data_IF_623696952404
#
_entry.id   IF_623696952404
#
_cell.length_a   1.000
_cell.length_b   1.000
_cell.length_c   1.000
_cell.angle_alpha   90.00
_cell.angle_beta   90.00
_cell.angle_gamma   90.00
#
_symmetry.space_group_name_H-M   'P 1'
#
loop_
_entity.id
_entity.type
_entity.pdbx_description
1 polymer ?
#
# COMPACT_ATOMS: atom_id res chain seq x y z
N UNK A 1 62.59 10.01 -34.24
CA UNK A 1 63.79 10.87 -33.55
C UNK A 1 63.71 11.56 -32.20
N UNK A 2 64.38 11.06 -31.18
CA UNK A 2 64.33 11.71 -29.68
C UNK A 2 63.48 12.24 -28.99
N UNK A 3 63.08 11.74 -27.79
CA UNK A 3 63.67 12.00 -26.92
C UNK A 3 63.15 13.02 -25.73
N UNK A 4 62.56 13.12 -24.77
CA UNK A 4 62.68 13.17 -23.56
C UNK A 4 62.22 15.11 -23.18
N UNK A 5 61.78 15.41 -22.31
CA UNK A 5 62.31 15.97 -21.15
C UNK A 5 61.58 17.31 -20.68
N UNK A 6 61.13 17.70 -19.60
CA UNK A 6 61.67 18.96 -18.55
C UNK A 6 60.31 20.09 -18.83
N UNK A 7 59.10 19.68 -17.76
CA UNK A 7 58.97 21.20 -17.16
C UNK A 7 59.91 21.67 -16.43
N UNK A 8 59.97 23.27 -15.87
CA UNK A 8 58.62 23.27 -14.97
C UNK A 8 58.78 25.14 -15.11
N UNK A 9 57.68 26.17 -14.93
CA UNK A 9 57.85 27.32 -14.36
C UNK A 9 56.41 27.25 -13.18
N UNK A 10 56.60 27.75 -12.41
CA UNK A 10 55.47 28.01 -10.92
C UNK A 10 54.95 29.44 -11.28
N UNK A 11 53.83 29.47 -10.81
CA UNK A 11 52.77 30.37 -10.59
C UNK A 11 52.17 30.12 -9.57
N UNK A 12 52.95 30.60 -8.62
CA UNK A 12 51.84 30.23 -7.13
C UNK A 12 50.28 30.80 -7.41
N UNK A 13 49.53 30.44 -7.08
CA UNK A 13 47.62 30.60 -6.80
C UNK A 13 48.24 30.85 -5.34
N UNK A 14 47.41 32.19 -5.23
CA UNK A 14 47.63 32.76 -3.72
C UNK A 14 46.38 31.81 -3.02
N UNK A 15 47.35 31.67 -1.86
CA UNK A 15 46.63 30.43 -0.36
C UNK A 15 45.01 31.56 -0.47
N UNK A 16 44.99 32.91 -0.42
CA UNK A 16 43.54 33.56 -0.21
C UNK A 16 42.43 32.95 -0.89
N UNK A 17 42.51 31.91 -1.88
CA UNK A 17 41.71 31.83 -2.83
C UNK A 17 41.34 30.20 -2.39
N UNK A 18 41.90 29.22 -1.81
CA UNK A 18 41.78 28.21 -0.76
C UNK A 18 41.33 27.95 0.51
N UNK A 19 41.20 29.40 1.21
CA UNK A 19 40.35 30.08 2.67
C UNK A 19 39.03 30.53 2.60
N UNK A 20 39.00 30.92 1.44
CA UNK A 20 37.66 31.30 0.95
C UNK A 20 36.23 30.15 0.31
N UNK A 21 37.07 29.43 -0.24
CA UNK A 21 36.69 28.17 -0.58
C UNK A 21 36.06 27.14 0.83
N UNK A 22 37.11 27.01 1.53
CA UNK A 22 36.90 26.12 2.57
C UNK A 22 35.87 27.13 3.47
N UNK A 23 36.09 28.71 3.45
CA UNK A 23 34.75 28.72 4.74
C UNK A 23 33.47 28.68 4.16
N UNK A 24 33.28 28.65 2.73
CA UNK A 24 31.66 28.73 1.61
C UNK A 24 32.07 27.10 2.20
N UNK A 25 32.39 26.01 2.39
CA UNK A 25 31.87 24.75 2.95
C UNK A 25 31.57 24.19 3.88
N UNK A 26 32.38 25.10 5.00
CA UNK A 26 32.17 24.73 6.42
C UNK A 26 29.95 25.39 6.18
N UNK A 27 30.38 26.80 5.93
CA UNK A 27 28.97 26.60 6.46
C UNK A 27 27.50 26.41 5.60
N UNK A 28 27.96 25.82 4.84
CA UNK A 28 27.14 24.54 3.99
C UNK A 28 26.60 23.20 4.70
N UNK A 29 27.45 23.15 5.74
CA UNK A 29 27.19 21.97 6.01
C UNK A 29 26.70 21.82 7.39
N UNK A 30 25.77 22.61 7.68
CA UNK A 30 24.67 22.59 8.87
C UNK A 30 23.01 23.21 9.30
N UNK A 31 23.08 23.19 7.08
CA UNK A 31 21.61 23.73 7.52
C UNK A 31 20.70 22.30 7.20
N UNK A 32 20.53 22.26 8.13
CA UNK A 32 19.31 20.46 8.57
C UNK A 32 18.37 20.96 7.45
N UNK A 33 17.96 20.59 6.38
CA UNK A 33 16.74 20.61 5.75
C UNK A 33 15.27 20.38 6.57
N UNK A 34 14.70 22.00 6.60
CA UNK A 34 13.86 21.78 6.38
C UNK A 34 12.61 20.75 6.04
N UNK A 35 11.76 20.15 6.75
CA UNK A 35 10.90 19.11 6.01
C UNK A 35 9.73 19.71 5.32
N UNK A 36 9.91 20.07 4.24
CA UNK A 36 9.22 20.44 3.04
C UNK A 36 8.63 19.62 2.67
N UNK A 37 7.21 19.57 2.65
CA UNK A 37 6.23 18.58 1.91
C UNK A 37 5.44 18.93 0.64
N UNK A 38 6.12 18.46 -0.47
CA UNK A 38 5.42 19.37 -1.68
C UNK A 38 4.23 18.72 -2.02
N UNK A 39 2.87 19.59 -1.68
CA UNK A 39 1.57 18.93 -2.67
C UNK A 39 1.29 20.22 -3.15
N UNK A 40 0.99 20.22 -4.29
CA UNK A 40 -0.39 21.58 -5.06
C UNK A 40 0.85 22.59 -5.39
N UNK A 41 1.04 22.72 -6.76
CA UNK A 41 1.34 23.72 -7.59
C UNK A 41 2.88 23.72 -7.33
N UNK A 42 3.94 23.07 -8.00
CA UNK A 42 5.26 23.43 -7.91
C UNK A 42 6.77 24.47 -7.61
N UNK A 43 5.76 25.35 -6.98
CA UNK A 43 6.17 27.01 -6.47
C UNK A 43 6.14 27.55 -4.96
N UNK A 44 5.31 26.94 -4.25
CA UNK A 44 5.10 27.72 -3.11
C UNK A 44 5.17 26.49 -1.84
N UNK A 45 6.06 27.05 -1.16
CA UNK A 45 6.80 26.69 0.15
C UNK A 45 5.85 26.97 1.02
N UNK A 46 4.82 25.85 1.48
CA UNK A 46 4.23 25.63 2.57
C UNK A 46 5.10 25.57 4.03
N UNK A 47 5.21 26.50 5.01
CA UNK A 47 6.26 26.76 5.78
C UNK A 47 5.09 25.46 7.06
N UNK A 48 5.10 24.46 7.25
CA UNK A 48 4.52 23.55 8.02
C UNK A 48 5.30 24.41 9.21
N UNK A 49 4.80 24.98 10.61
CA UNK A 49 5.33 25.65 11.52
C UNK A 49 4.56 24.02 12.38
N UNK A 50 5.36 23.63 12.60
CA UNK A 50 5.12 22.44 13.39
C UNK A 50 4.75 22.63 14.59
N UNK A 51 3.65 22.75 14.97
CA UNK A 51 3.25 23.62 16.53
C UNK A 51 3.40 22.24 17.81
N UNK A 52 3.30 20.79 16.86
CA UNK A 52 3.43 19.72 17.90
C UNK A 52 5.10 19.12 17.45
N UNK A 53 5.68 18.80 18.30
CA UNK A 53 6.92 17.78 17.74
C UNK A 53 6.19 16.72 17.74
N UNK A 54 6.98 16.33 16.50
CA UNK A 54 6.07 14.84 15.60
C UNK A 54 6.66 13.96 16.14
N UNK A 55 5.77 12.53 16.38
CA UNK A 55 6.24 11.45 16.49
C UNK A 55 7.57 10.83 16.60
N UNK A 56 7.97 10.94 17.38
CA UNK A 56 9.26 10.30 17.86
C UNK A 56 9.86 8.84 17.15
N UNK A 57 10.86 8.93 15.95
CA UNK A 57 11.15 7.64 15.61
C UNK A 57 11.93 7.07 15.90
N UNK A 58 12.57 5.61 16.09
CA UNK A 58 11.35 4.89 15.38
C UNK A 58 10.08 4.65 16.21
N UNK A 59 8.46 4.72 15.61
CA UNK A 59 7.73 4.29 16.67
C UNK A 59 7.85 3.23 16.85
N UNK A 60 7.80 3.23 18.11
CA UNK A 60 7.56 1.18 18.61
C UNK A 60 6.59 0.32 18.08
N UNK A 61 6.51 -0.50 17.02
CA UNK A 61 5.81 -1.58 16.50
C UNK A 61 4.27 -1.86 17.24
N UNK A 62 3.49 -1.69 17.01
CA UNK A 62 1.71 -1.86 17.60
C UNK A 62 1.62 -3.90 17.63
N UNK A 63 1.92 -4.20 18.30
CA UNK A 63 2.12 -5.65 18.64
C UNK A 63 0.10 -6.05 19.00
N UNK A 64 -0.35 -6.41 18.36
CA UNK A 64 -1.77 -6.90 18.58
C UNK A 64 -1.92 -8.46 18.84
N UNK A 65 -2.22 -8.97 19.93
CA UNK A 65 -2.35 -10.32 19.49
C UNK A 65 -3.60 -11.50 19.07
N UNK A 66 -4.16 -10.25 18.44
CA UNK A 66 -5.46 -11.27 17.60
C UNK A 66 -5.95 -10.29 16.48
N UNK A 67 -4.59 -9.89 15.76
CA UNK A 67 -5.39 -8.93 14.77
C UNK A 67 -6.69 -8.95 13.79
N UNK A 68 -7.28 -8.14 13.65
CA UNK A 68 -8.20 -8.54 12.54
C UNK A 68 -7.76 -7.73 11.19
N UNK A 69 -7.57 -8.56 10.60
CA UNK A 69 -7.73 -8.09 8.97
C UNK A 69 -7.92 -7.62 8.14
N UNK A 70 -8.20 -6.29 7.13
CA UNK A 70 -8.88 -6.38 6.14
C UNK A 70 -8.18 -6.51 5.01
N UNK A 71 -8.88 -7.54 3.89
CA UNK A 71 -8.07 -7.57 2.92
C UNK A 71 -9.37 -6.99 1.54
N UNK A 72 -8.20 -5.78 1.13
CA UNK A 72 -8.73 -5.08 0.04
C UNK A 72 -8.59 -6.11 -1.29
N UNK A 73 -9.99 -6.43 -2.12
CA UNK A 73 -9.72 -6.81 -3.61
C UNK A 73 -10.68 -5.87 -4.46
N UNK A 74 -10.37 -6.03 -5.87
CA UNK A 74 -11.13 -4.83 -7.13
C UNK A 74 -11.47 -6.14 -7.78
N UNK A 75 -12.04 -6.17 -8.43
CA UNK A 75 -12.33 -7.15 -9.64
C UNK A 75 -12.84 -6.24 -10.36
N UNK A 76 -12.67 -6.29 -12.00
CA UNK A 76 -13.13 -5.86 -12.87
C UNK A 76 -13.60 -7.12 -14.17
N UNK A 77 -14.62 -6.91 -13.80
CA UNK A 77 -15.37 -8.42 -14.67
C UNK A 77 -14.73 -9.71 -14.36
N UNK A 78 -14.28 -9.93 -13.55
CA UNK A 78 -13.71 -11.24 -13.29
C UNK A 78 -14.18 -12.44 -12.03
N UNK A 79 -14.63 -12.96 -13.15
CA UNK A 79 -15.17 -14.10 -12.76
C UNK A 79 -14.83 -15.12 -11.14
N UNK A 80 -13.20 -14.99 -11.38
CA UNK A 80 -12.20 -15.55 -9.93
C UNK A 80 -12.51 -15.14 -9.09
N UNK A 81 -13.30 -13.73 -8.91
CA UNK A 81 -13.53 -13.19 -7.71
C UNK A 81 -14.44 -13.63 -6.39
N UNK A 82 -15.28 -14.29 -6.77
CA UNK A 82 -15.65 -15.47 -5.48
C UNK A 82 -15.40 -16.05 -5.17
N UNK A 83 -14.48 -17.08 -5.80
CA UNK A 83 -13.34 -18.31 -5.64
C UNK A 83 -12.11 -17.72 -4.51
N UNK A 84 -11.85 -16.22 -5.28
CA UNK A 84 -10.82 -15.56 -3.97
C UNK A 84 -11.40 -15.26 -2.97
N UNK A 85 -12.66 -14.86 -2.69
CA UNK A 85 -13.13 -14.65 -1.50
C UNK A 85 -13.20 -15.84 -0.59
N UNK A 86 -13.73 -17.06 -1.45
CA UNK A 86 -14.66 -18.29 -0.68
C UNK A 86 -12.84 -19.40 -0.02
N UNK A 87 -12.07 -18.97 -1.05
CA UNK A 87 -10.31 -19.35 -0.71
C UNK A 87 -10.26 -18.63 0.88
N UNK A 88 -10.45 -17.36 0.54
CA UNK A 88 -9.68 -16.23 1.65
C UNK A 88 -10.00 -16.61 3.27
N UNK A 89 -11.57 -17.28 3.38
CA UNK A 89 -12.14 -17.73 4.61
C UNK A 89 -11.96 -19.00 4.54
N UNK A 90 -11.80 -19.93 3.66
CA UNK A 90 -12.17 -21.25 3.97
C UNK A 90 -10.56 -22.05 4.07
N UNK A 91 -9.69 -21.03 3.91
CA UNK A 91 -8.16 -21.60 3.70
C UNK A 91 -7.69 -20.62 5.16
N UNK A 92 -8.30 -20.09 5.73
CA UNK A 92 -7.96 -19.57 7.19
C UNK A 92 -8.02 -20.45 8.56
N UNK A 93 -7.59 -20.61 9.04
CA UNK A 93 -7.35 -21.21 10.34
C UNK A 93 -8.18 -19.68 11.71
N UNK A 94 -8.13 -18.24 11.49
CA UNK A 94 -9.36 -17.53 11.67
C UNK A 94 -9.93 -16.45 11.26
N UNK A 95 -11.07 -17.80 10.24
CA UNK A 95 -12.06 -16.56 9.64
C UNK A 95 -12.89 -15.64 10.32
N UNK A 96 -13.04 -15.79 11.15
CA UNK A 96 -13.65 -14.87 12.24
C UNK A 96 -12.99 -13.63 12.28
N UNK A 97 -11.26 -13.33 12.50
CA UNK A 97 -10.44 -12.49 12.25
C UNK A 97 -10.37 -11.50 10.89
N UNK A 98 -10.78 -11.95 9.56
CA UNK A 98 -11.23 -11.70 8.07
C UNK A 98 -12.18 -10.74 7.64
N UNK A 99 -12.22 -9.37 7.16
CA UNK A 99 -12.96 -8.67 6.73
C UNK A 99 -12.38 -8.32 5.84
N UNK A 100 -13.59 -8.54 4.22
CA UNK A 100 -13.43 -8.32 3.03
C UNK A 100 -14.04 -6.74 2.33
N UNK A 101 -12.94 -6.19 1.92
CA UNK A 101 -13.31 -4.68 0.60
C UNK A 101 -13.35 -5.33 -0.43
N UNK A 102 -14.51 -5.29 -0.84
CA UNK A 102 -14.31 -5.77 -2.24
C UNK A 102 -15.51 -4.52 -3.19
N UNK A 103 -14.26 -4.16 -4.12
CA UNK A 103 -15.00 -3.25 -4.81
C UNK A 103 -15.27 -4.30 -6.29
N UNK A 104 -16.75 -4.16 -7.00
CA UNK A 104 -16.54 -5.28 -7.97
C UNK A 104 -17.27 -4.16 -9.12
N UNK A 105 -16.84 -4.44 -10.54
CA UNK A 105 -16.91 -3.30 -11.38
C UNK A 105 -17.61 -4.55 -12.25
N UNK A 106 -18.65 -4.78 -12.54
CA UNK A 106 -19.49 -5.21 -13.11
C UNK A 106 -20.02 -4.89 -14.60
N UNK A 107 -20.00 -5.94 -15.42
CA UNK A 107 -20.83 -5.42 -16.40
C UNK A 107 -22.45 -5.68 -15.97
N UNK A 108 -23.27 -5.71 -17.24
CA UNK A 108 -24.62 -6.30 -17.22
C UNK A 108 -24.52 -7.88 -17.47
N UNK A 109 -25.06 -8.58 -16.42
CA UNK A 109 -25.01 -10.00 -16.92
C UNK A 109 -24.08 -10.87 -16.14
N UNK A 110 -22.85 -9.79 -15.93
CA UNK A 110 -21.84 -10.81 -15.02
C UNK A 110 -22.46 -11.03 -13.88
N UNK A 111 -21.48 -11.85 -12.59
CA UNK A 111 -22.02 -12.37 -11.83
C UNK A 111 -21.51 -11.55 -10.31
N UNK A 112 -22.18 -10.99 -10.04
CA UNK A 112 -21.49 -10.63 -8.64
C UNK A 112 -21.00 -11.50 -7.75
N UNK A 113 -19.95 -10.59 -7.82
CA UNK A 113 -18.52 -11.49 -6.79
C UNK A 113 -18.81 -12.15 -4.94
N UNK A 114 -19.65 -11.22 -4.76
CA UNK A 114 -20.45 -11.98 -3.14
C UNK A 114 -21.46 -12.85 -3.69
N UNK A 115 -22.15 -13.07 -4.60
CA UNK A 115 -23.47 -13.90 -4.86
C UNK A 115 -22.91 -15.12 -5.09
N UNK A 116 -21.52 -15.17 -5.92
CA UNK A 116 -20.80 -16.41 -6.59
C UNK A 116 -19.94 -16.29 -4.90
N UNK A 117 -19.58 -15.73 -4.23
CA UNK A 117 -18.75 -16.34 -3.30
C UNK A 117 -19.98 -17.13 -2.05
N UNK A 118 -21.35 -16.94 -2.08
CA UNK A 118 -22.86 -17.61 -1.34
C UNK A 118 -23.01 -18.57 -1.65
N UNK A 119 -23.01 -18.84 -3.86
CA UNK A 119 -23.48 -20.08 -4.09
C UNK A 119 -22.22 -20.90 -3.89
N UNK A 120 -20.82 -20.67 -3.69
CA UNK A 120 -19.66 -21.49 -3.47
C UNK A 120 -19.93 -22.33 -2.21
N UNK A 121 -20.26 -21.48 -1.36
CA UNK A 121 -20.18 -21.53 0.05
C UNK A 121 -21.54 -23.21 0.11
N UNK A 122 -22.67 -22.49 -0.60
CA UNK A 122 -23.95 -23.66 -0.51
C UNK A 122 -23.57 -24.37 -0.95
N UNK A 123 -22.99 -24.81 -1.75
CA UNK A 123 -22.34 -25.93 -2.62
C UNK A 123 -21.76 -26.81 -2.17
N UNK A 124 -20.29 -25.98 -1.24
CA UNK A 124 -19.51 -26.85 -0.08
C UNK A 124 -20.18 -27.68 1.09
N UNK A 125 -21.27 -26.77 1.73
CA UNK A 125 -22.48 -27.04 2.86
C UNK A 125 -23.23 -27.78 2.84
N UNK A 126 -23.40 -28.00 1.28
CA UNK A 126 -24.97 -29.00 0.97
C UNK A 126 -26.40 -27.83 1.15
N UNK A 127 -25.88 -26.70 1.88
CA UNK A 127 -27.03 -25.92 2.20
C UNK A 127 -27.68 -24.77 1.14
N UNK A 128 -28.43 -24.27 0.74
CA UNK A 128 -29.00 -23.57 -0.45
C UNK A 128 -28.98 -21.84 0.40
N UNK A 129 -28.86 -21.87 1.99
CA UNK A 129 -28.34 -20.54 2.61
C UNK A 129 -27.86 -20.31 2.94
N UNK A 130 -26.55 -21.27 2.81
CA UNK A 130 -25.44 -20.80 3.05
C UNK A 130 -24.59 -19.54 2.86
N UNK A 131 -24.28 -18.80 3.26
CA UNK A 131 -23.29 -17.58 3.24
C UNK A 131 -22.59 -17.05 4.58
N UNK A 132 -21.55 -18.27 5.01
CA UNK A 132 -20.67 -17.86 6.09
C UNK A 132 -19.88 -16.30 5.97
N UNK A 133 -19.75 -15.64 6.94
CA UNK A 133 -18.93 -14.76 6.98
C UNK A 133 -19.01 -13.25 6.18
N UNK A 134 -21.03 -13.55 6.05
CA UNK A 134 -21.51 -12.40 4.81
C UNK A 134 -21.73 -10.96 5.42
N UNK A 135 -21.61 -11.07 7.18
CA UNK A 135 -21.44 -9.72 7.44
C UNK A 135 -19.77 -9.19 7.83
N UNK A 136 -18.72 -9.81 7.26
CA UNK A 136 -17.59 -9.45 7.10
C UNK A 136 -17.26 -9.08 5.83
N UNK A 137 -18.31 -8.82 4.95
CA UNK A 137 -17.61 -8.18 3.94
C UNK A 137 -18.65 -6.99 3.14
N UNK A 138 -17.73 -6.17 2.73
CA UNK A 138 -18.60 -4.99 2.24
C UNK A 138 -17.75 -5.09 0.76
N UNK A 139 -19.02 -4.44 0.27
CA UNK A 139 -19.07 -4.07 -0.70
C UNK A 139 -19.44 -2.89 -1.61
N UNK A 140 -18.70 -2.27 -2.82
CA UNK A 140 -19.21 -0.64 -2.98
C UNK A 140 -18.84 -1.82 -4.77
N UNK A 141 -19.97 -1.75 -5.42
CA UNK A 141 -20.84 -1.96 -6.61
C UNK A 141 -20.83 -0.68 -7.50
N UNK A 142 -19.59 -0.90 -8.97
CA UNK A 142 -19.59 -0.09 -9.88
C UNK A 142 -20.00 -0.43 -10.99
N UNK A 143 -20.72 -0.11 -12.15
CA UNK A 143 -21.06 -0.35 -13.59
C UNK A 143 -18.92 -0.39 -14.37
N UNK A 144 -18.94 -1.34 -14.72
CA UNK A 144 -18.00 -1.62 -15.59
C UNK A 144 -17.23 -0.78 -16.36
N UNK A 145 -18.20 0.05 -17.46
CA UNK A 145 -18.14 1.27 -17.79
C UNK A 145 -17.64 2.61 -17.53
N UNK A 146 -17.44 2.48 -16.59
CA UNK A 146 -16.96 3.79 -15.69
C UNK A 146 -15.79 3.54 -14.56
N UNK A 147 -14.95 2.11 -14.85
CA UNK A 147 -13.44 1.81 -14.78
C UNK A 147 -12.74 2.91 -15.32
N UNK A 148 -12.03 3.16 -14.29
CA UNK A 148 -10.50 4.07 -14.39
C UNK A 148 -9.34 3.39 -14.26
N UNK A 149 -9.15 1.90 -14.12
CA UNK A 149 -8.27 0.95 -14.00
C UNK A 149 -8.32 0.87 -12.23
N UNK A 150 -7.10 -0.13 -12.00
CA UNK A 150 -6.79 -0.45 -10.50
C UNK A 150 -6.29 0.53 -9.40
N UNK A 151 -5.59 1.60 -9.89
CA UNK A 151 -5.70 2.40 -8.44
C UNK A 151 -6.98 3.58 -8.24
N UNK A 152 -7.75 3.73 -9.35
CA UNK A 152 -9.04 4.48 -8.74
C UNK A 152 -9.68 2.80 -7.69
N UNK A 153 -9.76 1.91 -8.52
CA UNK A 153 -10.51 1.04 -7.66
C UNK A 153 -10.23 0.46 -6.21
N UNK A 154 -9.10 0.53 -6.18
CA UNK A 154 -8.51 0.67 -4.80
C UNK A 154 -8.24 1.58 -3.82
N UNK A 155 -8.06 2.54 -4.88
CA UNK A 155 -8.66 4.28 -3.79
C UNK A 155 -9.69 3.70 -3.37
N UNK A 156 -11.16 3.37 -3.64
CA UNK A 156 -12.34 3.25 -3.36
C UNK A 156 -12.29 1.81 -1.73
N UNK A 157 -11.39 0.97 -1.84
CA UNK A 157 -11.34 0.48 -1.05
C UNK A 157 -11.16 1.10 0.74
N UNK A 158 -10.78 1.99 0.82
CA UNK A 158 -10.63 3.19 1.50
C UNK A 158 -11.62 3.51 2.30
N UNK A 159 -12.68 3.33 1.50
CA UNK A 159 -14.02 3.42 2.45
C UNK A 159 -14.63 2.79 3.16
N UNK A 160 -14.02 1.39 2.42
CA UNK A 160 -14.51 -0.23 3.00
C UNK A 160 -14.01 -0.65 4.31
N UNK A 161 -13.02 0.23 4.89
CA UNK A 161 -11.80 -0.14 6.01
C UNK A 161 -12.83 0.62 7.06
N UNK A 162 -12.58 -0.20 8.44
CA UNK A 162 -13.40 0.22 9.45
C UNK A 162 -13.25 -0.57 10.69
N UNK A 163 -12.00 0.21 11.49
CA UNK A 163 -11.20 -0.47 12.96
C UNK A 163 -10.58 -1.67 12.53
N UNK A 164 -9.86 -2.44 11.43
CA UNK A 164 -9.07 -3.37 11.55
C UNK A 164 -7.50 -2.92 11.87
N UNK A 165 -7.01 -3.85 12.31
CA UNK A 165 -5.55 -3.83 13.05
C UNK A 165 -4.98 -3.71 11.82
N UNK A 166 -4.89 -4.45 10.64
CA UNK A 166 -3.73 -4.69 9.56
C UNK A 166 -4.70 -4.26 8.20
N UNK A 167 -4.37 -4.27 6.86
CA UNK A 167 -4.81 -3.84 5.69
C UNK A 167 -3.90 -4.57 4.90
N UNK A 168 -4.34 -5.65 4.17
CA UNK A 168 -4.03 -5.93 2.56
C UNK A 168 -4.62 -6.07 1.42
N UNK A 169 -4.11 -6.12 0.29
CA UNK A 169 -4.15 -5.42 -1.00
C UNK A 169 -4.04 -7.11 -1.31
N UNK A 170 -5.21 -7.75 -1.82
CA UNK A 170 -4.76 -8.68 -2.79
C UNK A 170 -5.66 -8.48 -4.12
N UNK A 171 -5.38 -9.45 -5.20
CA UNK A 171 -6.33 -9.23 -6.59
C UNK A 171 -7.28 -10.16 -6.64
N UNK A 172 -8.02 -9.91 -7.29
CA UNK A 172 -9.29 -10.81 -7.36
C UNK A 172 -9.39 -11.87 -7.93
N UNK A 173 -8.15 -12.15 -8.30
CA UNK A 173 -7.77 -13.71 -9.10
C UNK A 173 -6.78 -14.43 -7.87
N UNK A 174 -6.67 -13.99 -6.67
CA UNK A 174 -5.70 -15.03 -5.60
C UNK A 174 -6.67 -16.43 -5.60
N UNK A 175 -5.77 -16.89 -5.13
CA UNK A 175 -5.76 -18.78 -4.24
C UNK A 175 -5.13 -18.46 -3.14
N UNK A 176 -5.37 -18.78 -1.75
CA UNK A 176 -5.32 -18.69 -0.80
C UNK A 176 -4.75 -20.24 -0.68
N UNK A 177 -3.62 -20.32 0.41
CA UNK A 177 -2.82 -21.37 0.90
C UNK A 177 -3.70 -21.96 2.08
N UNK A 178 -3.50 -23.51 2.50
CA UNK A 178 -4.35 -23.23 4.02
C UNK A 178 -3.44 -22.97 5.10
N UNK A 179 -4.26 -22.58 6.29
CA UNK A 179 -3.62 -21.53 7.34
C UNK A 179 -2.69 -20.49 6.83
N UNK A 180 -2.88 -19.69 5.58
CA UNK A 180 -2.58 -18.88 5.29
C UNK A 180 -2.37 -17.16 6.06
N UNK A 181 -3.69 -17.33 7.24
CA UNK A 181 -3.87 -16.01 7.76
C UNK A 181 -2.58 -16.07 9.24
N UNK A 182 -2.42 -17.49 9.83
CA UNK A 182 -1.42 -17.46 10.67
C UNK A 182 -0.09 -17.73 9.94
N UNK A 183 0.54 -18.18 9.01
CA UNK A 183 1.71 -17.97 8.30
C UNK A 183 1.59 -16.91 8.22
N UNK A 184 1.04 -15.92 7.80
CA UNK A 184 1.85 -14.48 7.14
C UNK A 184 1.70 -13.75 8.44
N UNK A 185 1.05 -14.10 9.62
CA UNK A 185 1.36 -13.31 10.94
C UNK A 185 2.42 -13.66 11.21
N UNK A 186 3.26 -15.09 11.43
CA UNK A 186 3.92 -15.62 12.03
C UNK A 186 5.20 -15.06 11.25
N UNK A 187 5.51 -14.39 10.39
CA UNK A 187 6.70 -14.18 9.60
C UNK A 187 7.46 -13.05 10.34
#
# INVERSE_FOLDING_TARGET
MSLLDAQPKSKALPLFLAFVTFLISLASANKESEPTAFFNAWNEKINIEAETPGPQYPVPPIVVEKPKIFIGTSAYRDMACPKTLFDAFDMADHPERLYMGVVDQAAYGDEDCVVGYCRLWAEKLNDPNACPYFQHIKLTHLPSFDAKGPTKARHFQGDLIDGQDFCMQVDSHTMFTKSWDTKFLDM
#
